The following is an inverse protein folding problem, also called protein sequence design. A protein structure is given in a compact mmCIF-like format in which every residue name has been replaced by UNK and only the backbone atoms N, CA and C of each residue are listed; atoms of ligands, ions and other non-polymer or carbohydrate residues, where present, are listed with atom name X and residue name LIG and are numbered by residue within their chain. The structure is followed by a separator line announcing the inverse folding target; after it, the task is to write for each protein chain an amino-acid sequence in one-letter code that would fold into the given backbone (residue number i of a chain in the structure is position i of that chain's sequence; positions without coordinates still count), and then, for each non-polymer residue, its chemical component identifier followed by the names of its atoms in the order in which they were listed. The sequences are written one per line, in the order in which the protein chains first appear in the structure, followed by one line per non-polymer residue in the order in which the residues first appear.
data_IF_391001994622
#
_entry.id   IF_391001994622
#
_cell.length_a   1.000
_cell.length_b   1.000
_cell.length_c   1.000
_cell.angle_alpha   90.00
_cell.angle_beta   90.00
_cell.angle_gamma   90.00
#
_symmetry.space_group_name_H-M   'P 1'
#
loop_
_entity.id
_entity.type
_entity.pdbx_description
1 polymer ?
#
# COMPACT_ATOMS: atom_id res chain seq x y z
N UNK A 1 -43.92 4.10 -9.56
CA UNK A 1 -43.28 3.92 -10.38
C UNK A 1 -42.23 5.21 -10.34
N UNK A 2 -40.92 4.62 -10.63
CA UNK A 2 -39.99 4.96 -11.30
C UNK A 2 -38.99 3.69 -11.16
N UNK A 3 -38.74 2.79 -11.95
CA UNK A 3 -37.31 1.79 -11.84
C UNK A 3 -36.13 2.52 -12.42
N UNK A 4 -35.20 2.97 -11.86
CA UNK A 4 -33.84 2.83 -12.10
C UNK A 4 -32.88 1.92 -12.47
N UNK A 5 -32.91 0.81 -13.56
CA UNK A 5 -32.16 0.00 -13.75
C UNK A 5 -30.87 0.47 -14.08
N UNK A 6 -29.70 0.80 -13.13
CA UNK A 6 -28.42 0.80 -13.98
C UNK A 6 -27.37 -0.77 -13.72
N UNK A 7 -26.98 -1.34 -14.95
CA UNK A 7 -26.69 -2.53 -15.00
C UNK A 7 -25.23 -2.17 -14.52
N UNK A 8 -24.73 -2.88 -13.35
CA UNK A 8 -23.45 -2.89 -12.87
C UNK A 8 -23.21 -4.62 -12.91
N UNK A 9 -22.76 -4.86 -14.05
CA UNK A 9 -22.01 -5.86 -14.91
C UNK A 9 -20.33 -5.23 -14.46
N UNK A 10 -19.52 -6.13 -13.77
CA UNK A 10 -17.95 -6.62 -13.91
C UNK A 10 -17.77 -6.60 -12.39
N UNK A 11 -16.90 -7.83 -12.47
CA UNK A 11 -15.81 -8.26 -11.21
C UNK A 11 -16.44 -8.23 -9.53
N UNK A 12 -16.92 -9.42 -9.10
CA UNK A 12 -16.89 -9.57 -8.29
C UNK A 12 -15.12 -10.13 -7.21
N UNK A 13 -14.60 -8.77 -6.84
CA UNK A 13 -13.80 -8.91 -5.93
C UNK A 13 -14.49 -8.75 -4.77
N UNK A 14 -14.76 -9.46 -3.81
CA UNK A 14 -14.47 -9.93 -2.41
C UNK A 14 -14.48 -8.64 -1.14
N UNK A 15 -15.50 -8.13 -1.21
CA UNK A 15 -15.53 -6.70 -0.75
C UNK A 15 -14.28 -6.81 0.56
N UNK A 16 -13.35 -5.98 0.11
CA UNK A 16 -11.78 -5.55 0.92
C UNK A 16 -12.57 -5.14 2.17
N UNK A 17 -12.54 -5.35 3.49
CA UNK A 17 -12.81 -4.33 4.77
C UNK A 17 -11.40 -3.82 5.19
N UNK A 18 -11.57 -2.82 6.36
CA UNK A 18 -10.04 -1.91 6.62
C UNK A 18 -10.23 -2.71 7.81
N UNK A 19 -9.62 -3.18 8.34
CA UNK A 19 -8.68 -3.33 9.86
C UNK A 19 -7.45 -2.46 9.94
N UNK A 20 -7.66 -1.65 11.03
CA UNK A 20 -6.36 -1.12 12.03
C UNK A 20 -5.61 -0.48 10.56
N UNK A 21 -6.25 0.13 9.84
CA UNK A 21 -6.03 0.82 8.43
C UNK A 21 -5.04 0.41 7.53
N UNK A 22 -5.38 -1.14 7.50
CA UNK A 22 -4.64 -1.94 6.52
C UNK A 22 -6.11 -2.79 5.96
N UNK A 23 -5.92 -3.14 4.44
CA UNK A 23 -6.95 -3.56 4.34
C UNK A 23 -6.98 -5.21 4.16
N UNK A 24 -8.09 -5.79 4.17
CA UNK A 24 -8.42 -7.34 4.84
C UNK A 24 -9.38 -7.77 3.51
N UNK A 25 -8.88 -9.09 3.41
CA UNK A 25 -10.02 -10.31 2.46
C UNK A 25 -10.34 -11.12 3.11
N UNK A 26 -11.75 -11.06 3.61
CA UNK A 26 -12.03 -12.36 5.06
C UNK A 26 -12.35 -13.67 4.24
N UNK A 27 -12.27 -13.57 3.44
CA UNK A 27 -12.51 -14.99 2.75
C UNK A 27 -10.93 -15.60 2.54
N UNK A 28 -9.95 -14.94 2.30
CA UNK A 28 -8.70 -15.53 2.38
C UNK A 28 -8.27 -15.57 3.43
N UNK A 29 -8.64 -14.73 3.92
CA UNK A 29 -7.71 -14.41 5.15
C UNK A 29 -6.26 -13.62 4.85
N UNK A 30 -6.29 -12.77 4.06
CA UNK A 30 -5.01 -12.17 3.92
C UNK A 30 -5.04 -11.02 3.93
N UNK A 31 -3.92 -9.78 4.27
CA UNK A 31 -4.07 -8.78 4.67
C UNK A 31 -3.32 -8.35 3.16
N UNK A 32 -4.31 -7.16 2.27
CA UNK A 32 -3.47 -6.59 1.08
C UNK A 32 -3.04 -5.08 1.63
N UNK A 33 -2.04 -4.92 0.43
CA UNK A 33 -1.96 -3.15 0.58
C UNK A 33 -2.69 -2.41 -0.17
N UNK A 34 -2.69 -1.01 0.36
CA UNK A 34 -3.44 -0.48 -0.85
C UNK A 34 -2.87 0.38 -1.46
N UNK A 35 -2.62 0.26 -2.91
CA UNK A 35 -1.49 1.82 -3.43
C UNK A 35 -2.36 2.52 -4.12
N UNK A 36 -3.51 2.89 -3.67
CA UNK A 36 -4.24 3.77 -4.12
C UNK A 36 -3.90 5.54 -4.13
N UNK A 37 -2.57 5.50 -4.33
CA UNK A 37 -1.99 7.02 -4.47
C UNK A 37 -3.09 8.22 -4.70
N UNK A 38 -4.53 8.45 -4.81
CA UNK A 38 -4.71 9.39 -5.22
C UNK A 38 -5.07 10.81 -5.08
N UNK A 39 -3.82 11.25 -4.07
CA UNK A 39 -3.11 12.23 -4.13
C UNK A 39 -1.75 12.50 -4.94
N UNK A 40 -0.95 11.35 -6.10
CA UNK A 40 0.23 11.61 -6.41
C UNK A 40 -0.16 11.74 -8.04
N UNK A 41 0.23 12.53 -8.69
CA UNK A 41 -0.16 12.56 -10.03
C UNK A 41 0.28 11.23 -10.94
N UNK A 42 -0.71 10.90 -12.25
CA UNK A 42 -0.58 9.73 -12.70
C UNK A 42 0.61 9.63 -13.73
N UNK A 43 1.19 10.90 -14.25
CA UNK A 43 2.30 11.28 -14.41
C UNK A 43 3.47 10.73 -14.22
N UNK A 44 3.18 10.87 -12.67
CA UNK A 44 4.37 10.69 -11.63
C UNK A 44 4.73 9.14 -11.03
N UNK A 45 3.26 8.58 -11.23
CA UNK A 45 3.63 7.13 -11.28
C UNK A 45 3.89 6.50 -12.47
N UNK A 46 3.52 6.88 -13.54
CA UNK A 46 3.44 6.05 -14.81
C UNK A 46 5.14 6.89 -14.72
N UNK A 47 5.88 7.74 -14.21
CA UNK A 47 7.41 7.87 -14.32
C UNK A 47 7.69 8.49 -15.89
N UNK A 48 6.62 9.54 -15.70
CA UNK A 48 6.82 10.48 -17.44
C UNK A 48 7.05 11.65 -16.72
N UNK A 49 6.99 11.94 -15.54
CA UNK A 49 7.95 13.42 -15.15
C UNK A 49 8.35 12.72 -13.66
N UNK A 50 9.29 13.81 -13.35
CA UNK A 50 10.06 13.52 -12.14
C UNK A 50 9.03 14.28 -10.79
N UNK A 51 8.80 13.47 -9.39
CA UNK A 51 8.16 13.77 -8.15
C UNK A 51 8.59 15.44 -8.20
N UNK A 52 7.81 16.26 -7.37
CA UNK A 52 8.70 17.68 -6.33
C UNK A 52 8.70 16.69 -5.14
N UNK A 53 9.31 17.00 -3.89
CA UNK A 53 9.39 17.07 -2.85
C UNK A 53 8.28 16.33 -1.81
N UNK A 54 7.04 17.32 -2.39
CA UNK A 54 5.85 17.11 -1.91
C UNK A 54 5.14 16.01 -2.48
N UNK A 55 5.25 15.62 -3.70
CA UNK A 55 4.67 14.09 -3.82
C UNK A 55 5.42 12.94 -3.48
N UNK A 56 7.17 12.87 -3.66
CA UNK A 56 7.37 11.98 -2.97
C UNK A 56 7.02 11.85 -1.71
N UNK A 57 6.77 12.96 -0.32
CA UNK A 57 6.67 12.92 0.87
C UNK A 57 5.04 12.13 1.04
N UNK A 58 4.48 13.07 0.15
CA UNK A 58 2.88 12.37 -0.03
C UNK A 58 2.98 10.76 -0.15
N UNK A 59 3.29 9.86 -1.20
CA UNK A 59 3.42 8.92 -1.76
C UNK A 59 4.25 8.28 -0.14
N UNK A 60 4.71 8.37 0.33
CA UNK A 60 5.49 8.00 1.72
C UNK A 60 4.79 7.44 2.95
N UNK A 61 4.08 8.97 2.69
CA UNK A 61 3.13 9.03 3.76
C UNK A 61 1.82 8.10 4.13
N UNK A 62 1.13 7.99 2.46
CA UNK A 62 0.17 7.25 2.44
C UNK A 62 0.41 6.05 2.79
N UNK A 63 1.34 5.38 2.61
CA UNK A 63 1.72 3.87 2.99
C UNK A 63 1.79 3.64 4.12
N UNK A 64 0.94 3.12 4.68
CA UNK A 64 0.33 2.76 6.27
C UNK A 64 0.82 1.06 6.60
N UNK A 65 1.67 1.24 7.86
CA UNK A 65 2.42 -0.28 8.33
C UNK A 65 2.28 0.00 9.21
N UNK A 66 1.28 -0.38 9.95
CA UNK A 66 1.26 -0.48 11.81
C UNK A 66 2.05 -2.08 11.88
N UNK A 67 1.74 -2.58 11.17
CA UNK A 67 2.87 -4.16 11.62
C UNK A 67 4.52 -4.76 11.14
N UNK A 68 4.78 -3.57 10.44
CA UNK A 68 6.33 -3.05 10.00
C UNK A 68 6.33 -4.51 9.45
N UNK A 69 5.43 -4.70 8.64
CA UNK A 69 5.41 -6.00 7.07
C UNK A 69 6.49 -5.34 5.93
N UNK A 70 6.30 -4.21 6.04
CA UNK A 70 6.85 -3.25 4.67
C UNK A 70 8.31 -2.28 5.45
N UNK A 71 8.83 -2.40 6.67
CA UNK A 71 9.66 -1.73 7.26
C UNK A 71 10.85 -1.65 5.91
N UNK A 72 11.74 -2.61 5.50
CA UNK A 72 12.50 -3.05 4.73
C UNK A 72 12.36 -2.18 3.51
N UNK A 73 10.91 -2.17 2.92
CA UNK A 73 10.58 -1.38 1.81
C UNK A 73 10.43 -0.03 1.58
N UNK A 74 10.09 0.26 3.36
CA UNK A 74 10.00 1.95 3.59
C UNK A 74 10.90 2.61 3.60
N UNK A 75 12.27 1.84 4.33
CA UNK A 75 13.30 2.38 4.38
C UNK A 75 13.86 3.43 3.52
N UNK A 76 14.29 3.04 2.16
CA UNK A 76 15.19 3.36 1.34
C UNK A 76 13.97 4.45 0.94
N UNK A 77 12.82 5.10 0.68
CA UNK A 77 12.03 6.17 0.11
C UNK A 77 11.94 7.23 1.55
N UNK A 78 12.18 6.21 2.70
CA UNK A 78 12.49 7.57 3.96
C UNK A 78 13.73 8.01 4.09
N UNK A 79 14.58 7.49 3.85
CA UNK A 79 16.54 7.77 3.44
C UNK A 79 16.64 8.78 2.01
N UNK A 80 15.51 8.66 1.42
CA UNK A 80 15.68 10.01 0.41
C UNK A 80 14.84 11.31 1.10
N UNK A 81 13.79 10.81 1.22
CA UNK A 81 12.93 12.19 1.88
C UNK A 81 14.08 12.57 2.98
N UNK A 82 14.82 11.93 3.68
CA UNK A 82 15.91 12.53 4.89
C UNK A 82 16.61 13.86 3.84
N UNK A 83 17.52 12.96 2.73
CA UNK A 83 18.80 13.49 2.45
C UNK A 83 17.77 15.13 1.30
N UNK A 84 16.75 14.62 0.41
CA UNK A 84 16.30 16.02 -0.31
C UNK A 84 15.71 16.60 0.61
N UNK A 85 15.61 16.55 2.23
CA UNK A 85 15.03 17.64 3.21
C UNK A 85 16.53 18.17 3.74
N UNK A 86 17.62 17.92 3.68
CA UNK A 86 19.04 17.87 4.30
C UNK A 86 19.51 19.04 2.95
N UNK A 87 19.77 18.52 2.02
CA UNK A 87 19.69 19.49 1.03
C UNK A 87 18.75 20.62 0.79
N UNK A 88 17.84 20.85 1.11
CA UNK A 88 16.99 21.81 1.24
C UNK A 88 16.30 22.30 0.00
N UNK A 89 16.42 21.48 -0.62
CA UNK A 89 14.59 21.19 -1.98
C UNK A 89 13.41 21.93 -0.92
N UNK A 90 12.79 22.69 -2.20
CA UNK A 90 11.63 23.00 -1.72
C UNK A 90 10.54 22.14 -1.68
N UNK A 91 9.43 22.67 -1.30
CA UNK A 91 8.11 21.84 -1.27
C UNK A 91 7.62 21.60 -2.78
N UNK A 92 7.77 22.45 -3.14
CA UNK A 92 7.09 22.49 -4.48
C UNK A 92 8.56 22.28 -5.94
N UNK A 93 9.84 22.03 -5.48
CA UNK A 93 10.35 22.05 -6.51
C UNK A 93 10.78 20.39 -6.86
N UNK A 94 11.24 19.86 -7.95
CA UNK A 94 11.46 18.90 -9.00
C UNK A 94 12.47 17.94 -7.80
N UNK A 95 12.31 16.88 -8.01
CA UNK A 95 13.37 16.02 -7.51
C UNK A 95 14.95 16.05 -8.39
N UNK A 96 16.49 16.49 -7.62
CA UNK A 96 17.23 15.71 -8.15
C UNK A 96 17.31 15.17 -9.15
N UNK A 97 18.04 14.92 -10.29
CA UNK A 97 18.27 14.15 -11.19
C UNK A 97 18.93 12.46 -10.51
N UNK A 98 20.50 13.36 -9.49
CA UNK A 98 21.11 12.06 -8.76
C UNK A 98 19.94 11.22 -7.79
N UNK A 99 18.55 11.67 -7.48
CA UNK A 99 17.55 11.03 -6.38
C UNK A 99 16.63 10.41 -7.40
N UNK A 100 16.34 10.68 -8.92
CA UNK A 100 15.78 9.99 -9.72
C UNK A 100 15.65 8.70 -9.77
N UNK A 101 16.79 7.60 -9.81
CA UNK A 101 16.70 6.12 -9.92
C UNK A 101 16.21 6.15 -8.91
N UNK A 102 16.43 6.30 -7.52
CA UNK A 102 16.11 5.90 -6.21
C UNK A 102 14.60 6.02 -6.39
N UNK A 103 14.07 7.12 -6.73
CA UNK A 103 13.10 7.34 -6.81
C UNK A 103 12.32 6.23 -7.73
N UNK A 104 12.38 5.90 -8.48
CA UNK A 104 12.23 4.90 -9.58
C UNK A 104 12.06 3.41 -9.37
N UNK A 105 13.12 3.22 -8.46
CA UNK A 105 13.54 1.79 -8.10
C UNK A 105 11.88 1.95 -6.66
N UNK A 106 12.09 3.08 -5.83
CA UNK A 106 11.47 2.48 -4.96
C UNK A 106 9.47 2.37 -5.35
N UNK A 107 9.28 3.16 -6.36
CA UNK A 107 7.59 3.00 -7.20
C UNK A 107 7.83 2.04 -7.91
N UNK A 108 9.01 1.14 -8.37
CA UNK A 108 8.85 -0.14 -9.01
C UNK A 108 8.17 -0.88 -7.73
N UNK A 109 9.09 -1.15 -6.76
CA UNK A 109 8.94 -1.90 -5.76
C UNK A 109 7.20 -1.72 -4.93
N UNK A 110 7.04 -0.34 -5.26
CA UNK A 110 5.64 -0.08 -4.18
C UNK A 110 4.77 -0.82 -5.26
N UNK A 111 4.73 -0.74 -6.67
CA UNK A 111 3.93 -1.52 -7.75
C UNK A 111 3.76 -3.11 -7.13
N UNK A 112 5.11 -3.65 -6.84
CA UNK A 112 5.38 -4.63 -6.87
C UNK A 112 4.45 -5.16 -5.61
N UNK A 113 4.18 -4.33 -4.76
CA UNK A 113 3.67 -4.74 -3.19
C UNK A 113 2.37 -4.58 -3.72
N UNK A 114 1.33 -4.11 -4.88
CA UNK A 114 -0.05 -4.23 -5.25
C UNK A 114 -0.61 -5.71 -4.83
N UNK A 115 0.52 -6.59 -5.25
CA UNK A 115 0.62 -8.25 -5.39
C UNK A 115 0.59 -8.62 -4.26
N UNK A 116 1.23 -8.44 -3.00
CA UNK A 116 1.88 -8.79 -1.94
C UNK A 116 0.00 -9.36 -0.82
N UNK A 117 0.21 -10.41 -0.65
CA UNK A 117 -0.75 -10.87 0.52
C UNK A 117 -0.19 -11.38 1.01
N UNK A 118 -0.65 -11.07 2.68
CA UNK A 118 0.02 -11.47 3.65
C UNK A 118 -0.50 -12.24 4.68
N UNK A 119 -0.57 -13.44 4.52
CA UNK A 119 -1.63 -14.41 6.11
C UNK A 119 -1.95 -13.91 7.01
N UNK A 120 -2.73 -13.57 7.70
CA UNK A 120 -3.12 -13.09 8.60
C UNK A 120 -2.68 -13.68 10.49
N UNK A 121 -3.20 -15.51 10.11
CA UNK A 121 -2.44 -16.74 10.86
C UNK A 121 -0.88 -16.88 10.97
N UNK A 122 0.28 -16.04 11.73
CA UNK A 122 1.44 -16.85 11.08
C UNK A 122 2.04 -17.94 12.03
N UNK A 123 0.90 -18.61 12.50
CA UNK A 123 1.19 -20.23 13.10
C UNK A 123 -0.24 -20.90 12.83
N UNK A 124 0.26 -21.88 11.95
CA UNK A 124 -0.43 -23.04 11.32
C UNK A 124 -1.17 -23.89 12.42
N UNK A 125 -0.24 -24.34 13.60
CA UNK A 125 -0.19 -24.67 14.91
C UNK A 125 -1.64 -24.22 15.59
N UNK A 126 -1.60 -22.95 15.89
CA UNK A 126 -2.65 -22.23 16.51
C UNK A 126 -3.82 -22.12 15.51
N UNK A 127 -3.74 -22.43 14.41
CA UNK A 127 -5.41 -22.61 13.64
C UNK A 127 -6.05 -23.96 14.00
N UNK A 128 -5.29 -24.58 13.94
CA UNK A 128 -6.03 -26.02 14.43
C UNK A 128 -6.57 -26.39 16.06
N UNK A 129 -5.44 -25.80 17.44
CA UNK A 129 -5.92 -25.67 18.53
C UNK A 129 -7.38 -24.76 18.60
N UNK A 130 -7.62 -23.99 18.19
CA UNK A 130 -9.06 -22.35 18.34
C UNK A 130 -10.00 -23.46 17.52
N UNK A 131 -9.51 -24.53 16.55
CA UNK A 131 -11.03 -24.91 15.78
C UNK A 131 -11.28 -25.99 16.80
N UNK A 132 -10.18 -26.79 17.68
CA UNK A 132 -10.74 -28.13 18.24
C UNK A 132 -11.29 -27.55 19.60
N UNK A 133 -11.20 -26.34 19.88
CA UNK A 133 -11.83 -25.85 20.85
C UNK A 133 -13.24 -25.30 20.93
N UNK A 134 -13.50 -25.15 19.67
CA UNK A 134 -14.86 -24.55 19.40
C UNK A 134 -15.93 -26.05 19.24
N UNK A 135 -15.06 -27.15 18.47
CA UNK A 135 -15.77 -28.60 18.32
C UNK A 135 -16.32 -29.31 19.96
N UNK A 136 -15.24 -28.87 20.89
CA UNK A 136 -15.55 -29.33 22.18
C UNK A 136 -16.28 -28.57 23.35
N UNK A 137 -16.97 -27.07 23.09
CA UNK A 137 -18.06 -26.57 23.97
C UNK A 137 -19.32 -27.03 23.04
N UNK A 138 -19.61 -27.54 22.20
CA UNK A 138 -20.73 -27.55 21.71
C UNK A 138 -21.31 -29.17 22.29
#
# INVERSE_FOLDING_TARGET
MISINLPVNIEEASPSERILGQKWKPMEDVLIFSTNFHKVPEEVMTMNRNPTRGEVLSTVMSIFDQLGFLAHFLNQPKMLLQEICRMGVSWDDELPEEFVPQWKCFLSTLLSLKSLEIPRCYSHTMKQTILTKYQEHL
#
